data_IF_812954969177
#
_entry.id   IF_812954969177
#
_cell.length_a   1.000
_cell.length_b   1.000
_cell.length_c   1.000
_cell.angle_alpha   90.00
_cell.angle_beta   90.00
_cell.angle_gamma   90.00
#
_symmetry.space_group_name_H-M   'P 1'
#
loop_
_entity.id
_entity.type
_entity.pdbx_description
1 polymer ?
#
# COMPACT_ATOMS: atom_id res chain seq x y z
N UNK A 1 14.28 -29.01 -23.70
CA UNK A 1 15.65 -27.45 -22.93
C UNK A 1 15.57 -28.25 -21.56
N UNK A 2 16.80 -28.65 -21.19
CA UNK A 2 17.07 -28.56 -19.38
C UNK A 2 17.26 -27.69 -18.33
N UNK A 3 16.16 -27.71 -17.91
CA UNK A 3 15.99 -26.82 -16.94
C UNK A 3 17.02 -26.56 -15.98
N UNK A 4 17.43 -26.10 -16.03
CA UNK A 4 18.77 -25.63 -15.02
C UNK A 4 18.25 -25.03 -13.40
N UNK A 5 18.09 -26.10 -13.01
CA UNK A 5 17.69 -25.39 -11.52
C UNK A 5 18.53 -25.04 -10.27
N UNK A 6 19.09 -24.02 -10.75
CA UNK A 6 20.25 -23.01 -10.13
C UNK A 6 19.53 -22.74 -8.52
N UNK A 7 18.60 -22.45 -8.57
CA UNK A 7 17.68 -22.12 -7.28
C UNK A 7 18.34 -23.32 -6.22
N UNK A 8 18.09 -24.00 -6.44
CA UNK A 8 18.07 -25.72 -5.65
C UNK A 8 19.29 -25.95 -5.13
N UNK A 9 20.65 -25.56 -5.75
CA UNK A 9 21.78 -25.69 -5.02
C UNK A 9 22.21 -25.13 -4.43
N UNK A 10 23.30 -25.98 -3.39
CA UNK A 10 23.32 -25.25 -2.37
C UNK A 10 24.09 -24.40 -2.04
N UNK A 11 24.74 -23.63 -2.85
CA UNK A 11 25.55 -22.73 -2.94
C UNK A 11 24.73 -21.30 -3.29
N UNK A 12 23.59 -21.62 -3.68
CA UNK A 12 22.26 -20.21 -3.80
C UNK A 12 21.84 -20.57 -2.57
N UNK A 13 21.11 -21.75 -2.27
CA UNK A 13 20.12 -21.51 -0.93
C UNK A 13 21.27 -21.17 0.21
N UNK A 14 22.47 -21.14 0.43
CA UNK A 14 23.38 -20.42 1.23
C UNK A 14 23.25 -18.87 1.15
N UNK A 15 23.51 -18.81 0.04
CA UNK A 15 23.54 -17.06 -0.41
C UNK A 15 21.78 -16.49 0.46
N UNK A 16 20.84 -17.21 0.05
CA UNK A 16 19.85 -16.70 0.01
C UNK A 16 19.60 -16.59 1.92
N UNK A 17 19.94 -17.52 2.44
CA UNK A 17 20.28 -17.58 4.02
C UNK A 17 21.29 -16.66 4.27
N UNK A 18 22.13 -16.00 3.86
CA UNK A 18 23.34 -14.96 4.52
C UNK A 18 22.56 -14.12 3.95
N UNK A 19 22.01 -13.75 3.05
CA UNK A 19 21.08 -12.35 2.55
C UNK A 19 20.10 -12.15 3.23
N UNK A 20 19.90 -13.14 3.64
CA UNK A 20 17.99 -12.12 4.26
C UNK A 20 18.90 -12.63 6.20
N UNK A 21 19.92 -12.63 5.93
CA UNK A 21 20.28 -12.31 8.30
C UNK A 21 20.14 -13.90 8.45
N UNK A 22 20.01 -14.74 7.75
CA UNK A 22 19.48 -15.82 8.53
C UNK A 22 20.50 -16.89 9.46
N UNK A 23 21.74 -16.14 9.17
CA UNK A 23 23.34 -16.94 9.22
C UNK A 23 23.64 -16.59 10.29
N UNK A 24 22.98 -15.76 11.15
CA UNK A 24 23.34 -14.75 12.62
C UNK A 24 21.65 -14.55 13.39
N UNK A 25 22.02 -14.15 14.43
CA UNK A 25 20.83 -14.04 15.26
C UNK A 25 20.90 -12.35 15.79
N UNK A 26 21.40 -11.45 15.31
CA UNK A 26 20.94 -9.89 15.12
C UNK A 26 19.97 -9.89 13.99
N UNK A 27 18.83 -9.18 14.88
CA UNK A 27 17.71 -8.27 13.75
C UNK A 27 16.59 -9.15 14.59
N UNK A 28 15.49 -8.35 13.86
CA UNK A 28 13.92 -9.25 13.73
C UNK A 28 13.88 -10.06 13.19
N UNK A 29 13.64 -11.04 13.44
CA UNK A 29 13.71 -12.98 13.22
C UNK A 29 12.34 -12.93 12.00
N UNK A 30 11.05 -12.02 12.16
CA UNK A 30 10.24 -12.02 11.57
C UNK A 30 10.49 -11.03 10.35
N UNK A 31 11.62 -10.10 10.02
CA UNK A 31 12.08 -9.40 8.76
C UNK A 31 12.44 -10.53 8.46
N UNK A 32 13.66 -10.91 8.71
CA UNK A 32 14.75 -12.22 8.28
C UNK A 32 13.46 -13.17 7.22
N UNK A 33 12.70 -13.88 7.64
CA UNK A 33 11.25 -14.68 7.52
C UNK A 33 11.16 -13.84 6.11
N UNK A 34 10.63 -12.89 6.21
CA UNK A 34 10.19 -12.19 5.34
C UNK A 34 11.10 -11.81 3.96
N UNK A 35 12.19 -11.27 4.22
CA UNK A 35 13.52 -10.91 2.92
C UNK A 35 14.15 -12.43 2.68
N UNK A 36 13.88 -13.37 3.37
CA UNK A 36 14.28 -14.98 2.82
C UNK A 36 13.43 -15.19 1.86
N UNK A 37 11.99 -15.52 2.23
CA UNK A 37 10.83 -15.30 0.96
C UNK A 37 11.10 -14.36 0.00
N UNK A 38 10.80 -13.32 -0.15
CA UNK A 38 10.87 -11.93 -0.91
C UNK A 38 12.36 -12.71 -2.00
N UNK A 39 13.09 -12.99 -1.22
CA UNK A 39 14.88 -13.16 -2.22
C UNK A 39 14.43 -14.54 -2.80
N UNK A 40 14.09 -15.63 -2.16
CA UNK A 40 13.31 -16.42 -3.26
C UNK A 40 12.65 -16.45 -4.45
N UNK A 41 11.58 -16.20 -3.97
CA UNK A 41 10.54 -15.40 -5.10
C UNK A 41 10.97 -15.07 -5.81
N UNK A 42 11.85 -13.72 -5.82
CA UNK A 42 12.55 -13.13 -6.87
C UNK A 42 13.75 -13.83 -7.62
N UNK A 43 14.21 -14.66 -7.20
CA UNK A 43 15.46 -15.45 -7.47
C UNK A 43 14.46 -16.44 -8.51
N UNK A 44 13.52 -17.07 -7.99
CA UNK A 44 12.38 -18.19 -8.44
C UNK A 44 11.63 -17.27 -9.88
N UNK A 45 11.36 -16.30 -9.64
CA UNK A 45 10.93 -15.40 -10.95
C UNK A 45 11.85 -15.64 -12.62
N UNK A 46 13.02 -15.02 -11.54
CA UNK A 46 14.30 -14.82 -12.50
C UNK A 46 14.48 -16.07 -13.26
N UNK A 47 14.60 -17.83 -12.76
CA UNK A 47 14.69 -18.38 -13.16
C UNK A 47 13.76 -19.06 -14.51
N UNK A 48 12.30 -19.04 -13.66
CA UNK A 48 11.37 -19.55 -14.40
C UNK A 48 10.97 -18.23 -15.22
N UNK A 49 11.33 -17.44 -15.68
CA UNK A 49 10.79 -16.40 -16.62
C UNK A 49 12.48 -16.54 -17.53
N UNK A 50 13.35 -17.18 -17.18
CA UNK A 50 14.53 -16.74 -17.58
C UNK A 50 15.25 -15.24 -17.70
N UNK A 51 14.88 -14.53 -16.45
CA UNK A 51 15.02 -13.21 -16.77
C UNK A 51 16.73 -12.55 -17.17
N UNK A 52 16.88 -11.62 -18.16
CA UNK A 52 18.65 -11.72 -18.25
C UNK A 52 18.99 -10.27 -17.31
N UNK A 53 19.75 -10.27 -17.15
CA UNK A 53 20.98 -9.12 -16.52
C UNK A 53 20.47 -7.99 -17.41
N UNK A 54 20.50 -8.01 -18.03
CA UNK A 54 19.85 -6.63 -18.92
C UNK A 54 18.20 -6.07 -18.29
N UNK A 55 17.40 -7.15 -18.47
CA UNK A 55 15.96 -6.67 -18.06
C UNK A 55 15.95 -6.62 -16.50
N UNK A 56 16.75 -7.17 -15.79
CA UNK A 56 17.05 -7.61 -13.89
C UNK A 56 17.29 -5.86 -13.66
N UNK A 57 17.90 -5.41 -14.63
CA UNK A 57 18.62 -3.61 -13.91
C UNK A 57 18.07 -2.74 -14.95
N UNK A 58 16.92 -3.02 -15.38
CA UNK A 58 16.07 -2.01 -15.77
C UNK A 58 14.87 -1.97 -14.69
N UNK A 59 14.33 -3.17 -14.34
CA UNK A 59 13.81 -3.01 -12.95
C UNK A 59 14.18 -2.44 -12.14
N UNK A 60 15.44 -2.57 -11.19
CA UNK A 60 16.42 -1.83 -10.52
C UNK A 60 16.54 -0.98 -10.90
N UNK A 61 16.66 -0.32 -12.33
CA UNK A 61 17.18 1.37 -12.43
C UNK A 61 15.65 2.44 -12.37
N UNK A 62 14.48 1.17 -12.80
CA UNK A 62 12.67 1.81 -12.55
C UNK A 62 12.46 2.42 -10.80
N UNK A 63 13.12 1.44 -9.90
CA UNK A 63 13.06 1.35 -8.62
C UNK A 63 14.05 2.66 -8.09
N UNK A 64 15.33 2.61 -8.77
CA UNK A 64 16.06 4.20 -8.56
C UNK A 64 15.72 5.11 -8.95
N UNK A 65 14.70 5.41 -9.91
CA UNK A 65 14.24 7.10 -10.48
C UNK A 65 13.13 7.25 -9.87
N UNK A 66 12.18 6.20 -9.25
CA UNK A 66 10.85 6.45 -8.57
C UNK A 66 11.11 7.03 -7.10
N UNK A 67 12.44 6.47 -6.27
CA UNK A 67 13.32 7.14 -4.94
C UNK A 67 13.65 8.26 -5.15
N UNK A 68 14.48 8.54 -6.43
CA UNK A 68 14.74 9.87 -6.88
C UNK A 68 14.01 11.08 -7.13
N UNK A 69 12.84 10.22 -7.59
CA UNK A 69 11.52 11.66 -7.75
C UNK A 69 10.59 11.95 -6.57
N UNK A 70 11.22 10.89 -5.01
CA UNK A 70 10.39 11.07 -4.39
C UNK A 70 8.91 10.40 -4.31
N UNK A 71 8.94 9.66 -5.81
CA UNK A 71 7.28 8.66 -6.05
C UNK A 71 7.41 7.26 -5.91
N UNK A 72 8.24 6.73 -4.81
CA UNK A 72 8.41 5.57 -4.24
C UNK A 72 7.26 5.17 -3.16
N UNK A 73 6.41 6.10 -2.90
CA UNK A 73 5.17 6.28 -1.81
C UNK A 73 4.00 5.39 -3.09
N UNK A 74 4.31 5.92 -4.25
CA UNK A 74 3.11 5.40 -4.73
C UNK A 74 2.87 4.10 -5.64
N UNK A 75 3.99 3.25 -5.78
CA UNK A 75 3.96 1.65 -5.72
C UNK A 75 3.40 1.34 -5.19
N UNK A 76 3.12 1.21 -3.54
CA UNK A 76 1.77 0.48 -3.15
C UNK A 76 0.77 0.91 -3.79
N UNK A 77 -0.27 2.03 -4.13
CA UNK A 77 -1.42 2.20 -4.41
C UNK A 77 -1.85 1.94 -6.04
N UNK A 78 -0.42 2.00 -6.57
CA UNK A 78 -0.42 1.73 -8.16
C UNK A 78 -0.16 0.99 -8.69
N UNK A 79 -0.18 -0.57 -7.59
CA UNK A 79 0.05 -1.59 -7.64
C UNK A 79 -0.80 -2.71 -7.12
N UNK A 80 -1.46 -1.83 -6.38
CA UNK A 80 -2.67 -2.93 -6.06
C UNK A 80 -2.41 -3.00 -4.54
N UNK A 81 -1.09 -2.84 -3.85
CA UNK A 81 -0.79 -3.40 -2.72
C UNK A 81 -1.63 -3.14 -1.86
N UNK A 82 -1.93 -1.93 -1.47
CA UNK A 82 -2.48 -1.77 -0.37
C UNK A 82 -4.49 -1.96 -0.60
N UNK A 83 -4.54 -2.12 -2.03
CA UNK A 83 -6.30 -2.50 -1.55
C UNK A 83 -6.52 -4.22 -1.55
N UNK A 84 -4.86 -5.16 -2.19
CA UNK A 84 -4.79 -6.37 -1.81
C UNK A 84 -4.88 -6.86 -0.14
N UNK A 85 -4.17 -5.77 0.56
CA UNK A 85 -4.21 -5.76 2.31
C UNK A 85 -5.86 -5.68 2.80
N UNK A 86 -5.91 -4.62 2.08
CA UNK A 86 -7.77 -4.59 2.64
C UNK A 86 -8.48 -5.37 2.59
N UNK A 87 -8.01 -6.22 1.05
CA UNK A 87 -9.36 -7.40 0.72
C UNK A 87 -8.96 -8.60 1.84
N UNK A 88 -7.68 -8.59 2.47
CA UNK A 88 -7.21 -9.74 3.59
C UNK A 88 -7.89 -9.49 4.41
N UNK A 89 -7.34 -7.86 4.72
CA UNK A 89 -8.22 -7.73 6.37
C UNK A 89 -9.99 -8.33 6.73
N UNK A 90 -10.52 -7.69 5.31
CA UNK A 90 -12.01 -8.16 5.34
C UNK A 90 -12.45 -9.58 5.22
N UNK A 91 -11.29 -10.01 4.52
CA UNK A 91 -11.43 -11.75 4.18
C UNK A 91 -11.73 -12.33 5.85
N UNK A 92 -10.55 -11.41 6.48
CA UNK A 92 -10.29 -12.00 8.22
C UNK A 92 -11.56 -12.10 8.82
N UNK A 93 -12.01 -10.57 8.90
CA UNK A 93 -13.47 -10.42 9.68
C UNK A 93 -14.64 -10.76 9.29
N UNK A 94 -14.64 -11.22 8.01
CA UNK A 94 -15.73 -12.33 7.30
C UNK A 94 -15.66 -13.73 8.22
N UNK A 95 -14.15 -14.50 8.03
CA UNK A 95 -14.11 -15.55 8.61
C UNK A 95 -14.79 -15.50 10.47
N UNK A 96 -14.33 -14.25 10.95
CA UNK A 96 -14.99 -14.40 12.58
C UNK A 96 -16.22 -13.69 12.61
N UNK A 97 -17.13 -13.52 11.66
CA UNK A 97 -18.57 -13.29 11.18
C UNK A 97 -18.35 -11.09 11.94
N UNK A 98 -17.33 -10.90 11.97
CA UNK A 98 -17.28 -8.83 11.87
C UNK A 98 -17.54 -8.55 10.52
N UNK A 99 -18.74 -9.05 10.05
CA UNK A 99 -18.73 -8.63 8.14
C UNK A 99 -19.80 -7.45 8.51
N UNK A 100 -19.89 -6.35 8.63
CA UNK A 100 -20.83 -5.21 8.71
C UNK A 100 -20.41 -3.43 7.47
N UNK A 101 -20.69 -3.21 7.53
CA UNK A 101 -20.51 -2.04 7.06
C UNK A 101 -20.32 -1.43 5.96
N UNK A 102 -19.39 -0.32 5.76
CA UNK A 102 -18.75 0.24 4.55
C UNK A 102 -17.48 -0.34 4.17
N UNK A 103 -17.21 -1.42 2.79
CA UNK A 103 -16.24 -2.00 2.15
C UNK A 103 -14.93 -0.88 2.72
N UNK A 104 -13.52 -1.92 3.42
CA UNK A 104 -12.45 -0.74 3.37
C UNK A 104 -12.17 -0.75 1.68
N UNK A 105 -11.46 0.60 1.87
CA UNK A 105 -10.78 1.06 0.86
C UNK A 105 -9.60 2.18 0.97
N UNK A 106 -8.85 2.20 -0.17
CA UNK A 106 -6.82 2.86 -0.03
C UNK A 106 -7.54 4.41 0.20
N UNK A 107 -6.53 5.02 1.09
CA UNK A 107 -6.81 6.29 1.47
C UNK A 107 -6.48 6.98 0.29
N UNK A 108 -5.79 6.57 -0.65
CA UNK A 108 -4.60 7.29 -1.48
C UNK A 108 -3.72 8.14 -1.23
N UNK A 109 -2.74 8.07 -2.83
CA UNK A 109 -1.56 8.95 -2.54
C UNK A 109 -1.48 10.25 -1.82
N UNK A 110 -2.88 10.77 -1.83
CA UNK A 110 -3.01 12.19 -1.79
C UNK A 110 -3.44 12.56 -0.18
N UNK A 111 -3.70 11.46 0.86
CA UNK A 111 -3.92 12.02 2.31
C UNK A 111 -3.10 12.38 2.58
N UNK A 112 -3.37 13.19 3.53
CA UNK A 112 -2.55 14.05 5.20
C UNK A 112 -2.75 14.22 6.16
N UNK A 113 -2.07 13.31 6.94
CA UNK A 113 -2.77 13.43 8.27
C UNK A 113 -2.63 14.53 8.92
N UNK A 114 -3.60 15.30 9.88
CA UNK A 114 -3.28 15.97 10.96
C UNK A 114 -4.25 17.31 9.79
N UNK A 115 -5.24 16.97 9.23
CA UNK A 115 -6.28 18.00 8.62
C UNK A 115 -6.85 18.92 9.89
N UNK A 116 -7.61 19.95 9.48
CA UNK A 116 -7.70 21.14 10.55
C UNK A 116 -8.96 19.82 10.94
N UNK A 117 -9.69 20.16 12.29
CA UNK A 117 -10.97 19.99 12.88
C UNK A 117 -12.31 20.80 12.73
N UNK A 118 -13.16 20.52 12.05
CA UNK A 118 -14.17 20.76 12.30
C UNK A 118 -15.26 20.55 13.29
N UNK A 119 -16.36 21.14 13.56
CA UNK A 119 -18.00 20.21 14.14
C UNK A 119 -18.99 20.73 13.11
N UNK A 120 -20.10 19.54 13.00
CA UNK A 120 -21.44 19.87 12.30
C UNK A 120 -20.84 20.36 10.72
N UNK A 121 -20.23 21.57 10.68
CA UNK A 121 -20.16 22.08 8.91
C UNK A 121 -18.88 22.71 8.80
N UNK A 122 -18.26 22.36 7.70
CA UNK A 122 -16.59 22.84 7.59
C UNK A 122 -17.11 22.88 5.75
N UNK A 123 -16.19 24.26 5.65
CA UNK A 123 -15.60 24.60 4.22
C UNK A 123 -14.31 24.45 3.72
N UNK A 124 -13.88 23.46 2.63
CA UNK A 124 -12.52 23.26 2.72
C UNK A 124 -12.26 24.02 1.78
N UNK A 125 -12.30 25.27 1.03
CA UNK A 125 -11.80 26.08 0.08
C UNK A 125 -12.21 27.53 0.81
N UNK A 126 -10.89 29.03 0.21
CA UNK A 126 -11.42 30.18 0.51
C UNK A 126 -12.63 30.84 0.19
N UNK A 127 -13.47 30.11 -0.44
CA UNK A 127 -14.76 30.57 -1.14
C UNK A 127 -13.99 31.25 -2.47
N UNK A 128 -13.39 31.77 -2.83
CA UNK A 128 -12.51 31.93 -4.55
C UNK A 128 -11.75 31.33 -5.73
N UNK A 129 -12.06 29.42 -5.25
CA UNK A 129 -11.71 28.90 -6.18
C UNK A 129 -12.72 28.88 -7.35
N UNK A 130 -12.68 28.84 -8.74
CA UNK A 130 -12.94 29.09 -9.57
C UNK A 130 -13.95 28.06 -10.28
N UNK A 131 -13.81 26.32 -9.60
CA UNK A 131 -14.45 25.33 -9.32
C UNK A 131 -16.14 25.28 -9.37
N UNK A 132 -16.76 24.22 -9.83
CA UNK A 132 -18.12 24.13 -9.53
C UNK A 132 -17.99 23.67 -8.09
N UNK A 133 -19.44 24.46 -6.72
CA UNK A 133 -19.10 23.94 -5.77
C UNK A 133 -19.83 22.99 -5.91
N UNK A 134 -19.76 22.24 -4.75
CA UNK A 134 -20.18 20.56 -4.28
C UNK A 134 -20.51 20.81 -2.88
N UNK A 135 -21.47 20.30 -2.41
CA UNK A 135 -21.90 20.37 -1.20
C UNK A 135 -22.09 18.56 -0.76
N UNK A 136 -21.20 18.04 0.22
CA UNK A 136 -21.43 16.90 0.67
C UNK A 136 -22.01 16.90 1.83
N UNK A 137 -22.65 15.59 2.12
CA UNK A 137 -23.32 15.52 3.50
C UNK A 137 -23.81 14.10 3.93
N UNK A 138 -23.54 13.95 4.63
CA UNK A 138 -23.84 12.01 5.22
C UNK A 138 -23.95 12.05 7.26
N UNK A 139 -24.62 10.61 7.15
CA UNK A 139 -24.18 10.48 8.32
C UNK A 139 -23.43 8.92 8.44
N UNK A 140 -22.86 8.60 9.60
CA UNK A 140 -21.92 7.57 10.20
C UNK A 140 -22.52 7.03 11.08
N UNK A 141 -23.18 5.53 10.32
CA UNK A 141 -24.11 4.91 11.44
C UNK A 141 -23.53 3.47 11.51
N UNK A 142 -24.35 2.92 12.64
CA UNK A 142 -23.89 1.51 12.64
C UNK A 142 -25.19 0.73 11.58
N UNK A 143 -24.36 -0.94 12.02
CA UNK A 143 -25.07 -2.09 11.60
C UNK A 143 -26.75 -1.89 11.27
N UNK A 144 -27.34 -1.29 12.37
CA UNK A 144 -29.02 -1.11 12.76
C UNK A 144 -29.35 -0.04 12.13
N UNK A 145 -28.23 0.80 11.77
CA UNK A 145 -28.71 2.04 11.11
C UNK A 145 -29.05 3.08 12.02
N UNK A 146 -28.71 2.73 13.42
CA UNK A 146 -28.15 4.63 14.75
C UNK A 146 -26.91 5.05 13.99
N UNK A 147 -27.44 6.15 14.61
CA UNK A 147 -26.10 7.62 14.16
C UNK A 147 -24.80 6.86 15.28
N UNK A 148 -23.89 7.19 15.10
CA UNK A 148 -22.21 6.95 15.77
C UNK A 148 -22.07 8.68 16.11
N UNK A 149 -22.04 8.63 17.29
CA UNK A 149 -21.47 9.79 18.29
C UNK A 149 -20.47 10.32 18.24
N UNK A 150 -19.42 11.18 17.65
CA UNK A 150 -18.68 11.57 17.74
C UNK A 150 -17.69 10.72 16.71
N UNK A 151 -18.52 10.25 15.46
CA UNK A 151 -17.60 9.77 14.57
C UNK A 151 -16.94 10.71 13.86
N UNK A 152 -15.40 10.47 13.36
CA UNK A 152 -14.91 11.69 12.81
C UNK A 152 -14.97 11.08 11.30
N UNK A 153 -14.80 12.12 10.57
CA UNK A 153 -14.91 11.69 9.02
C UNK A 153 -14.00 12.78 8.65
N UNK A 154 -12.44 11.76 7.99
CA UNK A 154 -11.72 13.08 7.22
C UNK A 154 -12.32 12.98 5.69
N UNK A 155 -12.25 14.35 5.37
CA UNK A 155 -12.37 15.01 3.66
C UNK A 155 -11.43 15.42 3.06
N UNK A 156 -10.68 15.09 1.84
CA UNK A 156 -9.73 15.60 1.08
C UNK A 156 -10.15 15.56 -0.44
N UNK A 157 -9.66 16.33 -1.03
CA UNK A 157 -9.97 16.29 -2.41
C UNK A 157 -8.66 17.50 -3.18
N UNK A 158 -8.60 17.05 -4.25
CA UNK A 158 -8.03 18.51 -4.85
C UNK A 158 -9.01 19.33 -5.42
N UNK A 159 -8.53 20.62 -5.50
CA UNK A 159 -9.16 21.80 -6.30
C UNK A 159 -9.00 21.55 -7.73
N UNK A 160 -9.48 22.79 -8.50
CA UNK A 160 -9.33 22.68 -10.05
C UNK A 160 -8.34 23.17 -10.84
N UNK A 161 -6.93 23.72 -9.78
CA UNK A 161 -5.45 23.81 -9.71
C UNK A 161 -4.73 22.70 -9.29
N UNK A 162 -5.49 21.59 -8.94
CA UNK A 162 -4.69 20.37 -8.31
C UNK A 162 -3.85 20.74 -6.66
N UNK A 163 -4.41 21.62 -6.10
CA UNK A 163 -4.30 22.08 -4.80
C UNK A 163 -4.87 20.92 -3.58
N UNK A 164 -4.12 20.30 -3.06
CA UNK A 164 -4.93 19.70 -1.77
C UNK A 164 -5.74 20.38 -1.11
N UNK A 165 -7.08 19.95 -0.87
CA UNK A 165 -7.77 20.40 0.34
C UNK A 165 -7.95 19.66 1.12
N UNK A 166 -8.31 19.60 2.52
CA UNK A 166 -8.45 19.24 3.60
C UNK A 166 -9.29 19.02 4.84
N UNK A 167 -10.18 18.69 5.25
CA UNK A 167 -10.70 19.11 7.40
C UNK A 167 -11.31 17.73 7.42
#
# INVERSE_FOLDING_TARGET
>A
MTTINTLQTEHVQTLLKRAAGLDNDKGNPRTKEIMHRLLTDVFKMIEDLDITQEEFWQGVNYLNELGANGEAVLLAPGLGFDHFLDVREDAKDSAIGELGGTPRTIEGPLYVEGAPTSEGEARMDDGQSPGQEMWLHGQVVDEEGDPIEGAVVDIWHADVKGCLLYT
#
